data_IF_127994753533
#
_entry.id   IF_127994753533
#
_cell.length_a   1.000
_cell.length_b   1.000
_cell.length_c   1.000
_cell.angle_alpha   90.00
_cell.angle_beta   90.00
_cell.angle_gamma   90.00
#
_symmetry.space_group_name_H-M   'P 1'
#
loop_
_entity.id
_entity.type
_entity.pdbx_description
1 polymer ?
2 non-polymer ?
3 non-polymer ?
4 water ?
#
# COMPACT_ATOMS: atom_id res chain seq x y z
N UNK A 1 -7.70 19.19 -33.46
CA UNK A 1 -7.21 17.84 -33.82
C UNK A 1 -5.68 17.75 -33.65
N UNK A 2 -5.25 16.76 -32.86
CA UNK A 2 -3.82 16.55 -32.50
C UNK A 2 -3.14 17.72 -31.76
N UNK A 3 -3.93 18.53 -31.06
CA UNK A 3 -3.40 19.68 -30.31
C UNK A 3 -2.94 19.31 -28.89
N UNK A 4 -3.64 18.36 -28.26
CA UNK A 4 -3.32 17.93 -26.90
C UNK A 4 -2.17 16.94 -26.89
N UNK A 5 -1.32 17.04 -25.87
CA UNK A 5 -0.16 16.17 -25.70
C UNK A 5 -0.47 14.85 -24.98
N UNK A 6 -1.55 14.84 -24.20
CA UNK A 6 -1.87 13.79 -23.24
C UNK A 6 -3.36 13.89 -22.97
N UNK A 7 -3.98 12.76 -22.64
CA UNK A 7 -5.40 12.74 -22.30
C UNK A 7 -5.69 12.02 -21.00
N UNK A 8 -6.70 12.50 -20.26
CA UNK A 8 -7.20 11.81 -19.08
C UNK A 8 -8.68 11.53 -19.24
N UNK A 9 -9.04 10.25 -19.09
CA UNK A 9 -10.43 9.80 -19.04
C UNK A 9 -10.78 9.55 -17.57
N UNK A 10 -11.75 10.30 -17.07
CA UNK A 10 -12.25 10.12 -15.70
C UNK A 10 -12.04 11.38 -14.89
N UNK A 11 -13.09 12.19 -14.79
CA UNK A 11 -12.99 13.49 -14.16
C UNK A 11 -13.49 13.53 -12.73
N UNK A 12 -13.52 12.38 -12.06
CA UNK A 12 -13.58 12.38 -10.60
C UNK A 12 -12.30 13.06 -10.10
N UNK A 13 -12.12 13.21 -8.80
CA UNK A 13 -11.04 14.06 -8.28
C UNK A 13 -9.64 13.55 -8.65
N UNK A 14 -9.40 12.24 -8.48
CA UNK A 14 -8.08 11.67 -8.81
C UNK A 14 -7.68 11.99 -10.26
N UNK A 15 -8.60 11.71 -11.19
CA UNK A 15 -8.36 11.94 -12.61
C UNK A 15 -8.28 13.41 -12.97
N UNK A 16 -9.11 14.23 -12.34
CA UNK A 16 -9.04 15.67 -12.53
C UNK A 16 -7.70 16.21 -12.06
N UNK A 17 -7.32 15.86 -10.83
CA UNK A 17 -6.07 16.33 -10.23
C UNK A 17 -4.85 15.89 -11.00
N UNK A 18 -4.91 14.70 -11.58
CA UNK A 18 -3.84 14.18 -12.41
C UNK A 18 -3.76 14.95 -13.73
N UNK A 19 -4.90 15.17 -14.38
CA UNK A 19 -4.95 16.02 -15.57
C UNK A 19 -4.35 17.40 -15.29
N UNK A 20 -4.66 17.96 -14.13
CA UNK A 20 -4.14 19.25 -13.72
C UNK A 20 -2.63 19.20 -13.45
N UNK A 21 -2.17 18.10 -12.83
CA UNK A 21 -0.74 17.85 -12.60
C UNK A 21 0.05 17.89 -13.90
N UNK A 22 -0.42 17.12 -14.89
CA UNK A 22 0.20 17.05 -16.21
C UNK A 22 0.23 18.42 -16.88
N UNK A 23 -0.93 19.07 -16.94
CA UNK A 23 -1.04 20.41 -17.53
C UNK A 23 -0.04 21.40 -16.92
N UNK A 24 0.07 21.36 -15.59
CA UNK A 24 0.94 22.27 -14.86
C UNK A 24 2.43 22.06 -15.17
N UNK A 25 2.75 20.98 -15.89
CA UNK A 25 4.12 20.73 -16.32
C UNK A 25 4.37 21.24 -17.73
N UNK A 26 3.41 21.95 -18.29
CA UNK A 26 3.59 22.56 -19.61
C UNK A 26 3.15 21.69 -20.76
N UNK A 27 2.09 20.92 -20.55
CA UNK A 27 1.44 20.15 -21.61
C UNK A 27 0.00 20.60 -21.78
N UNK A 28 -0.55 20.32 -22.96
CA UNK A 28 -1.99 20.49 -23.21
C UNK A 28 -2.68 19.13 -22.99
N UNK A 29 -3.73 19.14 -22.19
CA UNK A 29 -4.36 17.90 -21.77
C UNK A 29 -5.84 17.88 -22.16
N UNK A 30 -6.21 16.91 -23.00
CA UNK A 30 -7.61 16.64 -23.31
C UNK A 30 -8.25 15.90 -22.14
N UNK A 31 -9.45 16.33 -21.78
CA UNK A 31 -10.17 15.75 -20.67
C UNK A 31 -11.51 15.16 -21.14
N UNK A 32 -11.86 14.00 -20.62
CA UNK A 32 -13.11 13.35 -20.98
C UNK A 32 -13.67 12.65 -19.75
N UNK A 33 -15.00 12.63 -19.66
CA UNK A 33 -15.71 11.90 -18.64
C UNK A 33 -17.04 11.39 -19.22
N UNK A 34 -17.46 10.21 -18.75
CA UNK A 34 -18.65 9.53 -19.24
C UNK A 34 -19.90 10.40 -19.17
N UNK A 35 -20.11 11.04 -18.02
CA UNK A 35 -21.20 12.00 -17.87
C UNK A 35 -20.66 13.41 -18.08
N UNK A 36 -21.08 14.01 -19.20
CA UNK A 36 -20.54 15.26 -19.74
C UNK A 36 -20.52 16.42 -18.74
N UNK A 37 -21.47 16.44 -17.82
CA UNK A 37 -21.60 17.53 -16.84
C UNK A 37 -20.34 17.74 -16.00
N UNK A 38 -19.70 16.64 -15.60
CA UNK A 38 -18.48 16.69 -14.78
C UNK A 38 -17.29 17.31 -15.53
N UNK A 39 -17.18 17.02 -16.83
CA UNK A 39 -16.13 17.59 -17.68
C UNK A 39 -16.28 19.11 -17.78
N UNK A 40 -17.53 19.57 -17.90
CA UNK A 40 -17.86 20.99 -17.96
C UNK A 40 -17.53 21.74 -16.66
N UNK A 41 -17.77 21.09 -15.52
CA UNK A 41 -17.45 21.64 -14.21
C UNK A 41 -15.93 21.83 -14.03
N UNK A 42 -15.15 20.86 -14.50
CA UNK A 42 -13.69 20.94 -14.47
C UNK A 42 -13.19 22.05 -15.38
N UNK A 43 -13.70 22.06 -16.62
CA UNK A 43 -13.22 22.97 -17.66
C UNK A 43 -13.43 24.44 -17.29
N UNK A 44 -14.62 24.76 -16.80
CA UNK A 44 -14.97 26.13 -16.41
C UNK A 44 -14.16 26.63 -15.21
N UNK A 45 -13.99 25.78 -14.20
CA UNK A 45 -13.17 26.12 -13.03
C UNK A 45 -11.69 26.28 -13.38
N UNK A 46 -11.26 25.72 -14.50
CA UNK A 46 -9.84 25.73 -14.88
C UNK A 46 -9.64 26.21 -16.32
N UNK A 47 -10.43 27.20 -16.72
CA UNK A 47 -10.38 27.77 -18.07
C UNK A 47 -9.04 28.39 -18.43
N UNK A 48 -8.38 28.97 -17.42
CA UNK A 48 -7.02 29.52 -17.57
C UNK A 48 -5.99 28.49 -18.05
N UNK A 49 -6.15 27.25 -17.58
CA UNK A 49 -5.21 26.16 -17.89
C UNK A 49 -5.33 25.69 -19.34
N UNK A 50 -4.30 24.99 -19.81
CA UNK A 50 -4.31 24.41 -21.14
C UNK A 50 -5.02 23.05 -21.19
N UNK A 51 -6.34 23.09 -21.03
CA UNK A 51 -7.18 21.90 -21.07
C UNK A 51 -8.06 21.93 -22.31
N UNK A 52 -8.10 20.81 -23.03
CA UNK A 52 -9.01 20.67 -24.16
C UNK A 52 -10.28 19.94 -23.71
N UNK A 53 -11.39 20.65 -23.76
CA UNK A 53 -12.70 20.09 -23.43
C UNK A 53 -13.18 19.20 -24.56
N UNK A 54 -13.50 17.97 -24.22
CA UNK A 54 -14.08 17.03 -25.18
C UNK A 54 -15.39 16.49 -24.61
N UNK A 55 -16.39 16.35 -25.48
CA UNK A 55 -17.69 15.80 -25.06
C UNK A 55 -17.94 14.37 -25.59
N UNK A 56 -17.31 14.02 -26.72
CA UNK A 56 -17.37 12.64 -27.23
C UNK A 56 -15.99 12.00 -27.24
N UNK A 57 -15.99 10.67 -27.29
CA UNK A 57 -14.79 9.85 -27.21
C UNK A 57 -13.95 10.00 -28.47
N UNK A 58 -14.62 10.19 -29.60
CA UNK A 58 -13.95 10.45 -30.85
C UNK A 58 -13.29 11.83 -30.85
N UNK A 59 -13.95 12.80 -30.24
CA UNK A 59 -13.41 14.15 -30.10
C UNK A 59 -12.17 14.13 -29.20
N UNK A 60 -12.25 13.34 -28.13
CA UNK A 60 -11.14 13.10 -27.21
C UNK A 60 -9.93 12.48 -27.92
N UNK A 61 -10.15 11.36 -28.60
CA UNK A 61 -9.10 10.68 -29.35
C UNK A 61 -8.55 11.56 -30.48
N UNK A 62 -9.44 12.21 -31.22
CA UNK A 62 -9.07 13.05 -32.36
C UNK A 62 -8.16 14.21 -31.99
N UNK A 63 -8.27 14.64 -30.74
CA UNK A 63 -7.51 15.77 -30.21
C UNK A 63 -6.09 15.42 -29.76
N UNK A 64 -5.69 14.16 -29.89
CA UNK A 64 -4.41 13.71 -29.34
C UNK A 64 -3.31 13.40 -30.37
N UNK A 65 -2.08 13.70 -29.98
CA UNK A 65 -0.89 13.43 -30.80
C UNK A 65 -0.57 11.94 -30.88
N UNK A 66 -0.21 11.48 -32.09
CA UNK A 66 0.29 10.12 -32.26
C UNK A 66 1.78 10.03 -31.89
N UNK A 67 2.20 8.92 -31.22
CA UNK A 67 1.33 7.92 -30.59
C UNK A 67 0.57 8.53 -29.39
N UNK A 68 -0.73 8.30 -29.32
CA UNK A 68 -1.56 8.92 -28.28
C UNK A 68 -1.25 8.38 -26.89
N UNK A 69 -1.24 9.28 -25.92
CA UNK A 69 -1.06 8.91 -24.52
C UNK A 69 -2.31 9.26 -23.74
N UNK A 70 -3.04 8.22 -23.34
CA UNK A 70 -4.34 8.35 -22.70
C UNK A 70 -4.26 7.65 -21.35
N UNK A 71 -4.53 8.41 -20.29
CA UNK A 71 -4.58 7.86 -18.95
C UNK A 71 -6.02 7.67 -18.51
N UNK A 72 -6.32 6.45 -18.06
CA UNK A 72 -7.63 6.07 -17.56
C UNK A 72 -7.64 6.20 -16.04
N UNK A 73 -8.59 6.97 -15.54
CA UNK A 73 -8.75 7.17 -14.11
C UNK A 73 -10.22 6.98 -13.75
N UNK A 74 -10.68 5.75 -13.94
CA UNK A 74 -12.08 5.41 -13.69
C UNK A 74 -12.17 4.32 -12.64
N UNK A 75 -13.41 3.97 -12.28
CA UNK A 75 -13.66 2.93 -11.29
C UNK A 75 -13.05 1.61 -11.77
N UNK A 76 -12.36 0.94 -10.86
CA UNK A 76 -11.74 -0.36 -11.13
C UNK A 76 -12.78 -1.46 -11.38
N UNK A 77 -12.36 -2.49 -12.10
CA UNK A 77 -13.24 -3.59 -12.44
C UNK A 77 -13.90 -3.35 -13.77
N UNK A 78 -15.22 -3.51 -13.80
CA UNK A 78 -16.01 -3.48 -15.03
C UNK A 78 -16.04 -2.13 -15.73
N UNK A 79 -15.95 -1.04 -14.95
CA UNK A 79 -15.93 0.30 -15.53
C UNK A 79 -14.66 0.57 -16.36
N UNK A 80 -13.54 -0.01 -15.92
CA UNK A 80 -12.27 0.10 -16.65
C UNK A 80 -12.30 -0.72 -17.95
N UNK A 81 -12.82 -1.93 -17.88
CA UNK A 81 -13.01 -2.74 -19.09
C UNK A 81 -13.94 -2.08 -20.12
N UNK A 82 -15.00 -1.45 -19.63
CA UNK A 82 -15.96 -0.74 -20.46
C UNK A 82 -15.33 0.47 -21.18
N UNK A 83 -14.45 1.17 -20.48
CA UNK A 83 -13.78 2.34 -21.03
C UNK A 83 -12.81 1.91 -22.12
N UNK A 84 -12.07 0.84 -21.84
CA UNK A 84 -11.11 0.28 -22.80
C UNK A 84 -11.82 -0.13 -24.08
N UNK A 85 -12.96 -0.82 -23.92
CA UNK A 85 -13.77 -1.33 -25.01
C UNK A 85 -14.31 -0.19 -25.85
N UNK A 86 -14.65 0.91 -25.18
CA UNK A 86 -15.15 2.12 -25.84
C UNK A 86 -14.06 2.84 -26.63
N UNK A 87 -12.83 2.79 -26.11
CA UNK A 87 -11.71 3.48 -26.73
C UNK A 87 -11.08 2.70 -27.88
N UNK A 88 -10.98 1.38 -27.72
CA UNK A 88 -10.24 0.52 -28.64
C UNK A 88 -10.46 0.78 -30.16
N UNK A 89 -11.73 0.84 -30.63
CA UNK A 89 -11.99 1.06 -32.06
C UNK A 89 -11.54 2.42 -32.61
N UNK A 90 -11.32 3.39 -31.72
CA UNK A 90 -10.93 4.75 -32.12
C UNK A 90 -9.42 4.95 -32.17
N UNK A 91 -8.66 3.97 -31.69
CA UNK A 91 -7.21 4.09 -31.57
C UNK A 91 -6.49 3.54 -32.80
N UNK A 92 -5.22 3.90 -32.95
CA UNK A 92 -4.37 3.29 -33.95
C UNK A 92 -3.29 2.51 -33.25
N UNK A 93 -2.73 1.52 -33.96
CA UNK A 93 -1.61 0.74 -33.49
C UNK A 93 -0.48 1.66 -33.01
N UNK A 94 0.14 1.30 -31.89
CA UNK A 94 1.22 2.10 -31.34
C UNK A 94 0.77 3.02 -30.23
N UNK A 95 -0.54 3.31 -30.18
CA UNK A 95 -1.11 4.16 -29.14
C UNK A 95 -0.92 3.53 -27.76
N UNK A 96 -0.97 4.37 -26.74
CA UNK A 96 -0.65 3.96 -25.37
C UNK A 96 -1.82 4.32 -24.45
N UNK A 97 -2.49 3.29 -23.94
CA UNK A 97 -3.47 3.45 -22.85
C UNK A 97 -2.74 3.18 -21.54
N UNK A 98 -3.04 4.00 -20.54
CA UNK A 98 -2.43 3.86 -19.23
C UNK A 98 -3.56 3.75 -18.22
N UNK A 99 -3.58 2.67 -17.45
CA UNK A 99 -4.58 2.52 -16.41
C UNK A 99 -4.00 2.91 -15.05
N UNK A 100 -4.40 4.09 -14.57
CA UNK A 100 -3.92 4.61 -13.31
C UNK A 100 -4.79 4.23 -12.13
N UNK A 101 -5.84 3.44 -12.38
CA UNK A 101 -6.74 2.98 -11.32
C UNK A 101 -6.11 1.93 -10.43
N UNK A 102 -6.69 1.76 -9.25
CA UNK A 102 -6.32 0.72 -8.32
C UNK A 102 -6.82 -0.66 -8.77
N UNK A 103 -6.31 -1.12 -9.90
CA UNK A 103 -6.76 -2.32 -10.54
C UNK A 103 -6.06 -3.54 -9.92
N UNK A 104 -6.81 -4.61 -9.75
CA UNK A 104 -6.26 -5.91 -9.37
C UNK A 104 -5.33 -6.38 -10.49
N UNK A 105 -4.08 -6.67 -10.17
CA UNK A 105 -3.04 -6.95 -11.19
C UNK A 105 -3.34 -8.04 -12.25
N UNK A 106 -4.06 -9.13 -11.90
CA UNK A 106 -4.37 -10.13 -12.95
C UNK A 106 -5.24 -9.59 -14.09
N UNK A 107 -6.06 -8.57 -13.80
CA UNK A 107 -6.84 -7.86 -14.82
C UNK A 107 -5.91 -7.09 -15.74
N UNK A 108 -4.88 -6.48 -15.16
CA UNK A 108 -3.83 -5.80 -15.93
C UNK A 108 -3.06 -6.80 -16.81
N UNK A 109 -2.80 -8.00 -16.29
CA UNK A 109 -2.11 -9.02 -17.05
C UNK A 109 -2.96 -9.49 -18.23
N UNK A 110 -4.26 -9.66 -17.99
CA UNK A 110 -5.22 -9.97 -19.03
C UNK A 110 -5.38 -8.80 -20.03
N UNK A 111 -5.52 -7.58 -19.52
CA UNK A 111 -5.68 -6.41 -20.39
C UNK A 111 -4.48 -6.18 -21.30
N UNK A 112 -3.28 -6.30 -20.73
CA UNK A 112 -2.04 -6.17 -21.48
C UNK A 112 -1.97 -7.16 -22.65
N UNK A 113 -2.28 -8.43 -22.38
CA UNK A 113 -2.23 -9.46 -23.42
C UNK A 113 -3.21 -9.23 -24.58
N UNK A 114 -4.47 -8.94 -24.26
CA UNK A 114 -5.50 -8.73 -25.29
C UNK A 114 -5.32 -7.43 -26.08
N UNK A 115 -4.83 -6.39 -25.42
CA UNK A 115 -4.56 -5.13 -26.10
C UNK A 115 -3.35 -5.21 -27.03
N UNK A 116 -2.39 -6.05 -26.69
CA UNK A 116 -1.24 -6.34 -27.54
C UNK A 116 -1.69 -7.03 -28.81
N UNK A 117 -2.75 -7.84 -28.71
CA UNK A 117 -3.30 -8.50 -29.89
C UNK A 117 -3.85 -7.51 -30.90
N UNK A 118 -4.24 -6.33 -30.41
CA UNK A 118 -4.74 -5.26 -31.24
C UNK A 118 -3.67 -4.20 -31.57
N UNK A 119 -2.44 -4.41 -31.08
CA UNK A 119 -1.34 -3.48 -31.38
C UNK A 119 -1.36 -2.20 -30.57
N UNK A 120 -2.03 -2.26 -29.42
CA UNK A 120 -2.14 -1.14 -28.49
C UNK A 120 -1.30 -1.43 -27.27
N UNK A 121 -0.54 -0.42 -26.83
CA UNK A 121 0.28 -0.56 -25.64
C UNK A 121 -0.55 -0.29 -24.39
N UNK A 122 -0.26 -1.02 -23.32
CA UNK A 122 -1.01 -0.90 -22.09
C UNK A 122 -0.10 -0.80 -20.90
N UNK A 123 -0.21 0.32 -20.19
CA UNK A 123 0.63 0.54 -19.04
C UNK A 123 -0.24 0.62 -17.81
N UNK A 124 -0.22 -0.45 -17.02
CA UNK A 124 -0.89 -0.46 -15.73
C UNK A 124 0.00 0.20 -14.71
N UNK A 125 -0.45 1.35 -14.21
CA UNK A 125 0.35 2.16 -13.30
C UNK A 125 -0.37 2.34 -12.00
N UNK A 126 0.35 2.12 -10.90
CA UNK A 126 -0.08 2.55 -9.60
C UNK A 126 0.20 4.02 -9.41
N UNK A 127 -0.75 4.71 -8.80
CA UNK A 127 -0.61 6.12 -8.48
C UNK A 127 -0.88 6.26 -7.00
N UNK A 128 0.13 6.73 -6.26
CA UNK A 128 -0.02 6.83 -4.83
C UNK A 128 0.12 8.27 -4.34
N UNK A 129 -0.58 8.61 -3.27
CA UNK A 129 -0.40 9.91 -2.63
C UNK A 129 -1.68 10.64 -2.34
N UNK A 130 -2.81 9.98 -2.60
CA UNK A 130 -4.12 10.59 -2.39
C UNK A 130 -4.42 11.66 -3.41
N UNK A 131 -5.49 12.40 -3.17
CA UNK A 131 -5.98 13.42 -4.10
C UNK A 131 -5.02 14.59 -4.24
N UNK A 132 -4.35 14.91 -3.14
CA UNK A 132 -3.37 15.99 -3.10
C UNK A 132 -2.09 15.58 -3.80
N UNK A 133 -1.66 14.33 -3.57
CA UNK A 133 -0.52 13.76 -4.28
C UNK A 133 -0.73 13.68 -5.79
N UNK A 134 -1.91 13.28 -6.23
CA UNK A 134 -2.19 13.20 -7.66
C UNK A 134 -2.03 14.57 -8.34
N UNK A 135 -2.33 15.62 -7.58
CA UNK A 135 -2.23 17.00 -8.07
C UNK A 135 -0.79 17.54 -8.05
N UNK A 136 -0.09 17.31 -6.95
CA UNK A 136 1.19 17.96 -6.69
C UNK A 136 2.41 17.09 -6.95
N UNK A 137 2.25 15.77 -6.81
CA UNK A 137 3.34 14.84 -7.10
C UNK A 137 3.12 13.44 -6.53
N UNK A 138 2.59 12.52 -7.35
CA UNK A 138 2.40 11.15 -6.88
C UNK A 138 3.68 10.33 -6.91
N UNK A 139 3.66 9.18 -6.26
CA UNK A 139 4.58 8.10 -6.54
C UNK A 139 3.91 7.24 -7.61
N UNK A 140 4.65 6.86 -8.63
CA UNK A 140 4.04 6.13 -9.74
C UNK A 140 4.74 4.81 -9.98
N UNK A 141 3.93 3.77 -10.23
CA UNK A 141 4.45 2.41 -10.38
C UNK A 141 3.99 1.76 -11.70
N UNK A 142 4.60 2.17 -12.84
CA UNK A 142 4.22 1.69 -14.18
C UNK A 142 4.79 0.33 -14.58
N UNK A 143 3.93 -0.47 -15.21
CA UNK A 143 4.31 -1.75 -15.76
C UNK A 143 3.69 -1.92 -17.13
N UNK A 144 4.29 -2.77 -17.95
CA UNK A 144 3.86 -2.95 -19.32
C UNK A 144 5.07 -3.05 -20.22
N UNK A 145 4.87 -2.72 -21.50
CA UNK A 145 5.96 -2.76 -22.48
C UNK A 145 6.96 -1.62 -22.26
N UNK A 146 8.24 -1.99 -22.13
CA UNK A 146 9.31 -1.05 -21.85
C UNK A 146 9.35 0.11 -22.86
N UNK A 147 9.26 -0.27 -24.14
CA UNK A 147 9.31 0.68 -25.26
C UNK A 147 8.21 1.73 -25.12
N UNK A 148 6.98 1.28 -24.84
CA UNK A 148 5.88 2.20 -24.54
C UNK A 148 6.12 3.02 -23.25
N UNK A 149 6.63 2.40 -22.20
CA UNK A 149 6.95 3.15 -20.99
C UNK A 149 7.94 4.30 -21.27
N UNK A 150 9.02 4.00 -22.01
CA UNK A 150 10.03 4.99 -22.37
C UNK A 150 9.42 6.25 -23.03
N UNK A 151 8.31 6.08 -23.74
CA UNK A 151 7.63 7.18 -24.43
C UNK A 151 6.82 8.08 -23.49
N UNK A 152 6.46 7.53 -22.33
CA UNK A 152 5.62 8.22 -21.35
C UNK A 152 6.43 8.73 -20.15
N UNK A 153 7.58 8.09 -19.92
CA UNK A 153 8.48 8.41 -18.81
C UNK A 153 8.84 9.89 -18.62
N UNK A 154 9.14 10.63 -19.72
CA UNK A 154 9.39 12.07 -19.56
C UNK A 154 8.30 12.82 -18.78
N UNK A 155 7.03 12.59 -19.15
CA UNK A 155 5.91 13.23 -18.46
C UNK A 155 5.74 12.72 -17.02
N UNK A 156 5.81 11.40 -16.86
CA UNK A 156 5.73 10.76 -15.54
C UNK A 156 6.79 11.31 -14.57
N UNK A 157 8.03 11.45 -15.06
CA UNK A 157 9.12 12.01 -14.26
C UNK A 157 8.88 13.47 -13.85
N UNK A 158 8.14 14.21 -14.67
CA UNK A 158 7.82 15.61 -14.35
C UNK A 158 6.70 15.77 -13.33
N UNK A 159 5.64 14.99 -13.47
CA UNK A 159 4.51 15.07 -12.55
C UNK A 159 4.78 14.41 -11.19
N UNK A 160 5.70 13.44 -11.13
CA UNK A 160 5.95 12.70 -9.89
C UNK A 160 6.65 13.54 -8.81
N UNK A 161 6.46 13.15 -7.55
CA UNK A 161 7.18 13.75 -6.44
C UNK A 161 8.69 13.45 -6.52
N UNK A 162 9.50 14.34 -5.97
CA UNK A 162 10.95 14.11 -5.90
C UNK A 162 11.32 13.70 -4.50
N UNK A 163 12.17 12.69 -4.36
CA UNK A 163 12.69 12.31 -3.05
C UNK A 163 13.49 13.48 -2.48
N UNK A 164 13.26 13.82 -1.19
CA UNK A 164 13.98 14.97 -0.61
C UNK A 164 15.48 14.69 -0.46
N UNK A 165 15.86 13.42 -0.30
CA UNK A 165 17.26 13.00 -0.19
C UNK A 165 18.14 13.40 -1.37
N UNK A 166 17.71 13.04 -2.59
CA UNK A 166 18.55 13.19 -3.78
C UNK A 166 17.80 13.79 -4.99
N UNK A 167 16.55 14.19 -4.79
CA UNK A 167 15.73 14.77 -5.85
C UNK A 167 15.33 13.81 -6.98
N UNK A 168 15.58 12.52 -6.80
CA UNK A 168 15.12 11.52 -7.77
C UNK A 168 13.59 11.46 -7.85
N UNK A 169 13.03 11.49 -9.09
CA UNK A 169 11.59 11.33 -9.32
C UNK A 169 11.07 10.00 -8.78
N UNK A 170 9.90 10.04 -8.14
CA UNK A 170 9.32 8.85 -7.54
C UNK A 170 8.46 8.08 -8.56
N UNK A 171 9.10 7.66 -9.64
CA UNK A 171 8.52 6.83 -10.68
C UNK A 171 9.67 6.05 -11.29
N UNK A 172 9.42 4.79 -11.63
CA UNK A 172 10.36 3.97 -12.35
C UNK A 172 9.65 2.78 -12.98
N UNK A 173 10.23 2.25 -14.04
CA UNK A 173 9.72 1.06 -14.69
C UNK A 173 9.80 -0.14 -13.73
N UNK A 174 8.65 -0.75 -13.46
CA UNK A 174 8.57 -1.87 -12.53
C UNK A 174 8.81 -3.19 -13.24
N UNK A 175 8.36 -3.27 -14.49
CA UNK A 175 8.43 -4.51 -15.23
C UNK A 175 7.26 -4.70 -16.18
N UNK A 176 7.18 -5.91 -16.72
CA UNK A 176 6.21 -6.23 -17.76
C UNK A 176 4.76 -6.40 -17.23
N UNK A 177 3.80 -6.31 -18.15
CA UNK A 177 2.39 -6.52 -17.86
C UNK A 177 1.88 -5.95 -16.52
N UNK A 178 1.55 -6.80 -15.56
CA UNK A 178 0.95 -6.36 -14.30
C UNK A 178 1.88 -5.95 -13.17
N UNK A 179 3.19 -5.95 -13.44
CA UNK A 179 4.22 -5.69 -12.44
C UNK A 179 4.00 -4.41 -11.63
N UNK A 180 3.56 -3.35 -12.31
CA UNK A 180 3.32 -2.06 -11.66
C UNK A 180 2.11 -2.02 -10.74
N UNK A 181 0.99 -2.60 -11.17
CA UNK A 181 -0.18 -2.72 -10.32
C UNK A 181 0.07 -3.66 -9.14
N UNK A 182 0.96 -4.64 -9.33
CA UNK A 182 1.35 -5.52 -8.23
C UNK A 182 2.09 -4.77 -7.12
N UNK A 183 3.04 -3.92 -7.53
CA UNK A 183 3.84 -3.13 -6.60
C UNK A 183 2.91 -2.18 -5.86
N UNK A 184 2.06 -1.49 -6.62
CA UNK A 184 1.03 -0.63 -6.03
C UNK A 184 0.13 -1.35 -5.02
N UNK A 185 -0.31 -2.57 -5.37
CA UNK A 185 -1.06 -3.42 -4.43
C UNK A 185 -0.29 -3.67 -3.15
N UNK A 186 1.01 -3.91 -3.25
CA UNK A 186 1.84 -4.12 -2.06
C UNK A 186 2.01 -2.83 -1.26
N UNK A 187 2.26 -1.73 -1.94
CA UNK A 187 2.18 -0.43 -1.31
C UNK A 187 0.96 -0.20 -0.42
N UNK A 188 -0.22 -0.51 -0.95
CA UNK A 188 -1.46 -0.32 -0.20
C UNK A 188 -1.64 -1.31 0.92
N UNK A 189 -1.17 -2.55 0.69
CA UNK A 189 -1.11 -3.55 1.76
C UNK A 189 -0.32 -3.01 2.93
N UNK A 190 0.90 -2.55 2.66
CA UNK A 190 1.78 -1.96 3.67
C UNK A 190 1.13 -0.76 4.37
N UNK A 191 0.42 0.04 3.57
CA UNK A 191 -0.35 1.17 4.06
C UNK A 191 -1.35 0.75 5.15
N UNK A 192 -2.21 -0.22 4.83
CA UNK A 192 -3.16 -0.80 5.80
C UNK A 192 -2.46 -1.16 7.10
N UNK A 193 -1.36 -1.91 6.99
CA UNK A 193 -0.51 -2.29 8.13
C UNK A 193 -0.02 -1.12 8.98
N UNK A 194 0.49 -0.07 8.34
CA UNK A 194 0.92 1.13 9.08
C UNK A 194 -0.23 1.81 9.82
N UNK A 195 -1.35 2.00 9.11
CA UNK A 195 -2.55 2.59 9.69
C UNK A 195 -3.07 1.78 10.89
N UNK A 196 -3.01 0.46 10.79
CA UNK A 196 -3.44 -0.42 11.89
C UNK A 196 -2.47 -0.31 13.08
N UNK A 197 -1.18 -0.32 12.78
CA UNK A 197 -0.14 -0.09 13.80
C UNK A 197 -0.32 1.25 14.51
N UNK A 198 -0.62 2.30 13.75
CA UNK A 198 -0.86 3.63 14.31
C UNK A 198 -2.16 3.66 15.12
N UNK A 199 -3.16 2.89 14.69
CA UNK A 199 -4.44 2.80 15.38
C UNK A 199 -4.27 2.13 16.74
N UNK A 200 -3.45 1.08 16.79
CA UNK A 200 -3.19 0.39 18.04
C UNK A 200 -2.43 1.26 19.03
N UNK A 201 -1.44 2.01 18.53
CA UNK A 201 -0.64 2.92 19.34
C UNK A 201 -1.55 3.97 19.95
N UNK A 202 -2.37 4.58 19.09
CA UNK A 202 -3.41 5.53 19.48
C UNK A 202 -4.34 4.93 20.57
N UNK A 203 -4.79 3.69 20.34
CA UNK A 203 -5.69 3.01 21.27
C UNK A 203 -5.04 2.74 22.64
N UNK A 204 -3.76 2.40 22.62
CA UNK A 204 -2.98 2.14 23.84
C UNK A 204 -2.79 3.42 24.65
N UNK A 205 -2.41 4.49 23.97
CA UNK A 205 -2.21 5.80 24.60
C UNK A 205 -3.53 6.32 25.18
N UNK A 206 -4.63 6.04 24.49
CA UNK A 206 -5.94 6.52 24.86
C UNK A 206 -6.59 5.69 25.98
N UNK A 207 -6.46 4.37 25.93
CA UNK A 207 -7.16 3.49 26.87
C UNK A 207 -6.36 3.06 28.09
N UNK A 208 -5.06 2.79 27.90
CA UNK A 208 -4.24 2.37 29.03
C UNK A 208 -3.71 3.58 29.80
N UNK A 209 -3.22 4.57 29.07
CA UNK A 209 -2.60 5.75 29.67
C UNK A 209 -3.58 6.91 29.84
N UNK A 210 -4.81 6.74 29.36
CA UNK A 210 -5.86 7.73 29.53
C UNK A 210 -5.56 9.12 28.99
N UNK A 211 -4.78 9.18 27.92
CA UNK A 211 -4.34 10.46 27.34
C UNK A 211 -5.38 11.07 26.38
N UNK A 212 -5.29 12.39 26.21
CA UNK A 212 -6.22 13.17 25.41
C UNK A 212 -5.72 13.31 23.97
N UNK A 213 -6.61 13.71 23.07
CA UNK A 213 -6.23 13.98 21.69
C UNK A 213 -5.07 14.96 21.57
N UNK A 214 -5.08 16.02 22.38
CA UNK A 214 -3.98 17.00 22.43
C UNK A 214 -2.66 16.36 22.88
N UNK A 215 -2.74 15.51 23.90
CA UNK A 215 -1.58 14.80 24.40
C UNK A 215 -1.00 13.84 23.35
N UNK A 216 -1.86 12.98 22.80
CA UNK A 216 -1.48 12.04 21.76
C UNK A 216 -0.93 12.78 20.52
N UNK A 217 -1.54 13.91 20.16
CA UNK A 217 -1.07 14.73 19.04
C UNK A 217 0.39 15.17 19.25
N UNK A 218 0.69 15.61 20.48
CA UNK A 218 2.03 16.06 20.87
C UNK A 218 3.03 14.92 20.87
N UNK A 219 2.59 13.74 21.31
CA UNK A 219 3.40 12.53 21.23
C UNK A 219 3.74 12.16 19.77
N UNK A 220 2.74 12.08 18.90
CA UNK A 220 2.96 11.83 17.48
C UNK A 220 3.83 12.88 16.79
N UNK A 221 3.67 14.15 17.17
CA UNK A 221 4.50 15.24 16.69
C UNK A 221 5.97 15.04 17.01
N UNK A 222 6.25 14.68 18.27
CA UNK A 222 7.59 14.39 18.74
C UNK A 222 8.18 13.15 18.07
N UNK A 223 7.37 12.09 17.96
CA UNK A 223 7.75 10.88 17.26
C UNK A 223 8.19 11.17 15.83
N UNK A 224 7.48 12.06 15.16
CA UNK A 224 7.70 12.40 13.74
C UNK A 224 8.95 13.23 13.46
N UNK A 225 9.60 13.68 14.53
CA UNK A 225 10.87 14.40 14.41
C UNK A 225 12.03 13.40 14.43
N UNK A 226 11.73 12.17 14.85
CA UNK A 226 12.74 11.14 14.95
C UNK A 226 12.73 10.18 13.78
N UNK A 227 13.16 8.96 14.03
CA UNK A 227 13.30 7.94 13.01
C UNK A 227 11.94 7.48 12.42
N UNK A 228 10.86 7.74 13.15
CA UNK A 228 9.50 7.40 12.70
C UNK A 228 8.95 8.34 11.62
N UNK A 229 9.58 9.50 11.47
CA UNK A 229 9.24 10.48 10.43
C UNK A 229 8.57 9.83 9.21
N UNK A 230 7.27 10.11 9.06
CA UNK A 230 6.46 9.56 7.98
C UNK A 230 5.22 10.41 7.73
N UNK A 231 4.67 10.33 6.52
CA UNK A 231 3.47 11.09 6.16
C UNK A 231 2.25 10.66 6.99
N UNK A 232 2.14 9.35 7.26
CA UNK A 232 1.00 8.82 7.99
C UNK A 232 0.90 9.28 9.44
N UNK A 233 2.03 9.31 10.16
CA UNK A 233 2.10 9.93 11.50
C UNK A 233 1.79 11.44 11.43
N UNK A 234 2.25 12.09 10.37
CA UNK A 234 2.02 13.51 10.14
C UNK A 234 0.54 13.85 10.04
N UNK A 235 -0.20 13.14 9.18
CA UNK A 235 -1.64 13.36 9.04
C UNK A 235 -2.44 12.86 10.26
N UNK A 236 -1.88 11.89 11.00
CA UNK A 236 -2.47 11.44 12.26
C UNK A 236 -2.53 12.58 13.30
N UNK A 237 -1.39 13.21 13.59
CA UNK A 237 -1.37 14.37 14.49
C UNK A 237 -2.20 15.55 13.95
N UNK A 238 -2.37 15.60 12.63
CA UNK A 238 -3.14 16.64 11.97
C UNK A 238 -4.63 16.37 12.16
N UNK A 239 -5.04 15.12 11.93
CA UNK A 239 -6.43 14.69 12.13
C UNK A 239 -6.86 14.94 13.57
N UNK A 240 -5.92 14.73 14.50
CA UNK A 240 -6.18 14.87 15.93
C UNK A 240 -6.33 16.32 16.39
N UNK A 241 -6.00 17.27 15.51
CA UNK A 241 -6.20 18.69 15.81
C UNK A 241 -7.63 19.13 15.57
N UNK A 242 -8.32 18.49 14.62
CA UNK A 242 -9.49 19.10 14.00
C UNK A 242 -10.77 19.00 14.81
N UNK A 243 -11.46 20.13 14.94
CA UNK A 243 -12.73 20.20 15.63
C UNK A 243 -13.85 19.51 14.85
N UNK A 244 -14.89 19.10 15.58
CA UNK A 244 -16.09 18.57 14.95
C UNK A 244 -16.76 19.70 14.16
N UNK A 245 -17.06 19.46 12.89
CA UNK A 245 -17.73 20.49 12.09
C UNK A 245 -19.25 20.59 12.35
N UNK A 246 -19.77 19.67 13.17
CA UNK A 246 -21.21 19.62 13.44
C UNK A 246 -21.54 19.31 14.90
N UNK A 247 -20.75 19.89 15.80
CA UNK A 247 -20.91 19.64 17.23
C UNK A 247 -19.66 19.95 18.02
N UNK A 248 -19.65 19.52 19.28
CA UNK A 248 -18.59 19.84 20.24
C UNK A 248 -17.46 18.82 20.12
N UNK A 249 -16.26 19.20 20.55
CA UNK A 249 -15.12 18.27 20.55
C UNK A 249 -14.43 18.09 19.22
N UNK A 250 -13.95 16.87 18.98
CA UNK A 250 -13.12 16.58 17.81
C UNK A 250 -13.86 15.74 16.80
N UNK A 251 -13.59 15.97 15.52
CA UNK A 251 -14.19 15.17 14.45
C UNK A 251 -13.86 13.66 14.56
N UNK A 252 -12.62 13.30 14.91
CA UNK A 252 -12.21 11.88 15.04
C UNK A 252 -13.12 11.07 15.95
N UNK A 253 -13.63 11.72 17.00
CA UNK A 253 -14.42 11.05 18.00
C UNK A 253 -15.87 10.84 17.59
N UNK A 254 -16.29 11.52 16.51
CA UNK A 254 -17.64 11.37 15.98
C UNK A 254 -17.71 10.47 14.75
N UNK A 255 -16.55 10.02 14.27
CA UNK A 255 -16.49 9.12 13.12
C UNK A 255 -16.78 7.70 13.58
N UNK A 256 -17.74 7.05 12.93
CA UNK A 256 -18.09 5.65 13.21
C UNK A 256 -16.92 4.72 12.92
N UNK A 257 -16.59 3.89 13.89
CA UNK A 257 -15.46 2.96 13.82
C UNK A 257 -15.75 1.73 12.95
N UNK A 258 -16.02 1.98 11.67
CA UNK A 258 -16.19 0.92 10.69
C UNK A 258 -15.29 1.21 9.50
N UNK A 259 -14.11 0.60 9.49
CA UNK A 259 -13.14 0.89 8.43
C UNK A 259 -13.63 0.36 7.09
N UNK A 260 -13.65 1.23 6.09
CA UNK A 260 -13.92 0.80 4.71
C UNK A 260 -12.66 0.26 4.06
N UNK A 261 -12.84 -0.30 2.86
CA UNK A 261 -11.75 -0.76 2.03
C UNK A 261 -12.20 -0.85 0.58
N UNK A 262 -11.27 -0.72 -0.34
CA UNK A 262 -11.60 -0.82 -1.76
C UNK A 262 -10.84 -1.94 -2.47
N UNK A 263 -10.35 -2.91 -1.70
CA UNK A 263 -9.81 -4.15 -2.26
C UNK A 263 -8.32 -4.42 -2.21
N UNK A 264 -7.49 -3.39 -2.40
CA UNK A 264 -6.03 -3.59 -2.50
C UNK A 264 -5.35 -4.35 -1.34
N UNK A 265 -5.72 -4.06 -0.09
CA UNK A 265 -5.14 -4.76 1.06
C UNK A 265 -5.50 -6.24 1.08
N UNK A 266 -6.78 -6.50 0.82
CA UNK A 266 -7.33 -7.84 0.62
C UNK A 266 -6.58 -8.62 -0.48
N UNK A 267 -6.41 -8.00 -1.64
CA UNK A 267 -5.62 -8.55 -2.76
C UNK A 267 -4.17 -8.86 -2.38
N UNK A 268 -3.54 -7.99 -1.60
CA UNK A 268 -2.18 -8.26 -1.10
C UNK A 268 -2.15 -9.56 -0.29
N UNK A 269 -3.07 -9.68 0.66
CA UNK A 269 -3.16 -10.87 1.50
C UNK A 269 -3.52 -12.11 0.69
N UNK A 270 -4.44 -11.96 -0.26
CA UNK A 270 -4.80 -13.06 -1.16
C UNK A 270 -3.60 -13.53 -1.99
N UNK A 271 -2.80 -12.59 -2.46
CA UNK A 271 -1.58 -12.91 -3.19
C UNK A 271 -0.52 -13.63 -2.36
N UNK A 272 -0.32 -13.18 -1.12
CA UNK A 272 0.63 -13.84 -0.21
C UNK A 272 0.22 -15.30 0.01
N UNK A 273 -1.10 -15.51 0.12
CA UNK A 273 -1.67 -16.82 0.33
C UNK A 273 -1.41 -17.75 -0.88
N UNK A 274 -1.64 -17.21 -2.07
CA UNK A 274 -1.32 -17.84 -3.35
C UNK A 274 0.13 -18.24 -3.50
N UNK A 275 1.02 -17.35 -3.05
CA UNK A 275 2.44 -17.46 -3.33
C UNK A 275 3.17 -18.34 -2.30
N UNK A 276 2.54 -18.60 -1.15
CA UNK A 276 3.20 -19.36 -0.07
C UNK A 276 4.06 -18.46 0.81
N UNK A 277 3.67 -17.19 0.89
CA UNK A 277 4.43 -16.14 1.56
C UNK A 277 3.78 -15.76 2.90
N UNK A 278 4.55 -15.82 4.00
CA UNK A 278 3.97 -15.38 5.27
C UNK A 278 3.76 -13.86 5.29
N UNK A 279 2.50 -13.44 5.35
CA UNK A 279 2.15 -12.00 5.46
C UNK A 279 1.16 -11.70 6.60
N UNK A 280 1.48 -12.14 7.83
CA UNK A 280 0.54 -11.99 8.94
C UNK A 280 0.14 -10.55 9.29
N UNK A 281 1.08 -9.61 9.32
CA UNK A 281 0.75 -8.27 9.81
C UNK A 281 -0.26 -7.55 8.93
N UNK A 282 0.03 -7.42 7.63
CA UNK A 282 -0.89 -6.76 6.71
C UNK A 282 -2.24 -7.46 6.67
N UNK A 283 -2.23 -8.80 6.72
CA UNK A 283 -3.47 -9.59 6.77
C UNK A 283 -4.32 -9.36 8.04
N UNK A 284 -3.69 -9.36 9.21
CA UNK A 284 -4.36 -8.97 10.46
C UNK A 284 -4.96 -7.56 10.37
N UNK A 285 -4.27 -6.65 9.68
CA UNK A 285 -4.75 -5.29 9.42
C UNK A 285 -6.05 -5.28 8.63
N UNK A 286 -6.11 -6.12 7.59
CA UNK A 286 -7.30 -6.31 6.77
C UNK A 286 -8.42 -6.86 7.64
N UNK A 287 -8.13 -7.92 8.37
CA UNK A 287 -9.09 -8.52 9.30
C UNK A 287 -9.52 -7.57 10.41
N UNK A 288 -8.62 -6.68 10.83
CA UNK A 288 -8.98 -5.66 11.83
C UNK A 288 -10.06 -4.73 11.26
N UNK A 289 -9.94 -4.40 9.98
CA UNK A 289 -10.96 -3.59 9.31
C UNK A 289 -12.28 -4.37 9.26
N UNK A 290 -12.22 -5.64 8.93
CA UNK A 290 -13.42 -6.47 8.84
C UNK A 290 -14.16 -6.59 10.17
N UNK A 291 -13.41 -6.72 11.25
CA UNK A 291 -14.04 -6.86 12.55
C UNK A 291 -14.65 -5.53 13.05
N UNK A 292 -14.14 -4.41 12.56
CA UNK A 292 -14.73 -3.10 12.89
C UNK A 292 -16.04 -2.93 12.13
N UNK A 293 -16.09 -3.57 10.97
CA UNK A 293 -17.28 -3.68 10.15
C UNK A 293 -18.44 -4.39 10.88
N UNK A 294 -18.09 -5.30 11.79
CA UNK A 294 -19.05 -6.05 12.60
C UNK A 294 -19.52 -5.27 13.85
N UNK A 295 -19.76 -3.97 13.68
CA UNK A 295 -20.10 -3.04 14.77
C UNK A 295 -21.30 -3.49 15.60
N UNK A 296 -22.39 -3.87 14.92
CA UNK A 296 -23.63 -4.28 15.58
C UNK A 296 -23.39 -5.46 16.51
N UNK A 297 -22.70 -6.47 15.99
CA UNK A 297 -22.33 -7.64 16.77
C UNK A 297 -21.41 -7.27 17.93
N UNK A 298 -20.45 -6.38 17.68
CA UNK A 298 -19.53 -5.90 18.71
C UNK A 298 -20.26 -5.19 19.85
N UNK A 299 -21.23 -4.35 19.51
CA UNK A 299 -22.09 -3.72 20.51
C UNK A 299 -22.76 -4.75 21.44
N UNK A 300 -23.38 -5.78 20.85
CA UNK A 300 -23.97 -6.87 21.61
C UNK A 300 -22.95 -7.60 22.49
N UNK A 301 -21.79 -7.92 21.93
CA UNK A 301 -20.75 -8.67 22.62
C UNK A 301 -20.18 -7.91 23.81
N UNK A 302 -20.08 -6.59 23.69
CA UNK A 302 -19.60 -5.74 24.78
C UNK A 302 -20.39 -5.90 26.08
N UNK A 303 -21.67 -6.26 25.95
CA UNK A 303 -22.57 -6.36 27.10
C UNK A 303 -22.56 -7.75 27.73
N UNK A 304 -21.99 -8.71 27.01
CA UNK A 304 -22.08 -10.12 27.36
C UNK A 304 -20.72 -10.65 27.84
N UNK A 305 -19.66 -10.24 27.14
CA UNK A 305 -18.32 -10.78 27.35
C UNK A 305 -17.54 -9.91 28.31
N UNK A 306 -16.78 -10.56 29.19
CA UNK A 306 -16.04 -9.85 30.23
C UNK A 306 -14.57 -9.71 29.86
N UNK A 307 -13.92 -8.72 30.48
CA UNK A 307 -12.50 -8.48 30.30
C UNK A 307 -11.88 -8.06 31.62
N UNK A 308 -10.57 -7.77 31.62
CA UNK A 308 -9.91 -7.26 32.82
C UNK A 308 -10.23 -5.80 33.09
N UNK A 309 -10.13 -5.40 34.36
CA UNK A 309 -10.26 -3.99 34.75
C UNK A 309 -8.89 -3.33 34.71
N UNK A 310 -8.88 -2.07 34.30
CA UNK A 310 -7.63 -1.38 33.99
C UNK A 310 -7.25 -0.41 35.08
N UNK A 311 -6.14 -0.72 35.76
CA UNK A 311 -5.44 0.30 36.56
C UNK A 311 -3.93 0.26 36.29
N UNK A 312 -3.48 1.27 35.55
CA UNK A 312 -2.11 1.33 35.05
C UNK A 312 -1.11 1.74 36.16
N UNK A 313 -0.22 0.80 36.51
CA UNK A 313 0.72 0.97 37.62
C UNK A 313 2.09 1.57 37.25
N UNK A 314 2.29 1.88 35.96
CA UNK A 314 3.61 2.24 35.46
C UNK A 314 3.89 3.72 35.20
N UNK A 315 5.04 3.99 34.57
CA UNK A 315 5.47 5.36 34.23
C UNK A 315 5.05 5.71 32.81
N UNK A 316 4.21 6.73 32.68
CA UNK A 316 3.67 7.15 31.40
C UNK A 316 4.75 7.43 30.35
N UNK A 317 5.73 8.25 30.71
CA UNK A 317 6.74 8.71 29.76
C UNK A 317 7.53 7.54 29.16
N UNK A 318 7.84 6.55 29.98
CA UNK A 318 8.65 5.44 29.53
C UNK A 318 7.87 4.36 28.79
N UNK A 319 6.58 4.26 29.11
CA UNK A 319 5.68 3.36 28.40
C UNK A 319 5.40 3.91 27.01
N UNK A 320 5.23 5.23 26.92
CA UNK A 320 5.13 5.94 25.65
C UNK A 320 6.33 5.62 24.76
N UNK A 321 7.53 5.60 25.34
CA UNK A 321 8.75 5.32 24.58
C UNK A 321 8.82 3.86 24.13
N UNK A 322 8.30 2.95 24.95
CA UNK A 322 8.23 1.54 24.59
C UNK A 322 7.31 1.35 23.40
N UNK A 323 6.14 1.99 23.45
CA UNK A 323 5.19 1.99 22.34
C UNK A 323 5.83 2.55 21.06
N UNK A 324 6.53 3.67 21.17
CA UNK A 324 7.30 4.23 20.06
C UNK A 324 8.22 3.18 19.42
N UNK A 325 9.02 2.53 20.26
CA UNK A 325 9.93 1.46 19.83
C UNK A 325 9.18 0.29 19.18
N UNK A 326 8.04 -0.07 19.74
CA UNK A 326 7.22 -1.16 19.25
C UNK A 326 6.59 -0.83 17.90
N UNK A 327 6.23 0.44 17.71
CA UNK A 327 5.70 0.90 16.43
C UNK A 327 6.76 0.74 15.33
N UNK A 328 7.94 1.28 15.57
CA UNK A 328 9.04 1.21 14.61
C UNK A 328 9.47 -0.23 14.31
N UNK A 329 9.62 -1.04 15.36
CA UNK A 329 9.94 -2.46 15.26
C UNK A 329 8.92 -3.19 14.39
N UNK A 330 7.64 -2.92 14.63
CA UNK A 330 6.54 -3.56 13.95
C UNK A 330 6.44 -3.16 12.47
N UNK A 331 6.72 -1.90 12.17
CA UNK A 331 6.79 -1.45 10.77
C UNK A 331 7.86 -2.23 10.05
N UNK A 332 9.00 -2.43 10.71
CA UNK A 332 10.10 -3.19 10.13
C UNK A 332 9.68 -4.63 9.81
N UNK A 333 8.98 -5.28 10.75
CA UNK A 333 8.36 -6.61 10.53
C UNK A 333 7.47 -6.63 9.26
N UNK A 334 6.59 -5.64 9.13
CA UNK A 334 5.64 -5.56 8.01
C UNK A 334 6.29 -5.29 6.64
N UNK A 335 7.22 -4.35 6.59
CA UNK A 335 7.97 -4.08 5.35
C UNK A 335 8.84 -5.27 4.98
N UNK A 336 9.49 -5.87 5.99
CA UNK A 336 10.23 -7.12 5.79
C UNK A 336 9.34 -8.17 5.10
N UNK A 337 8.13 -8.35 5.64
CA UNK A 337 7.16 -9.28 5.08
C UNK A 337 6.76 -8.90 3.66
N UNK A 338 6.44 -7.62 3.47
CA UNK A 338 6.04 -7.05 2.18
C UNK A 338 7.06 -7.19 1.05
N UNK A 339 8.33 -6.89 1.34
CA UNK A 339 9.40 -7.08 0.37
C UNK A 339 9.71 -8.55 0.05
N UNK A 340 9.49 -9.44 1.01
CA UNK A 340 9.61 -10.87 0.76
C UNK A 340 8.50 -11.33 -0.17
N UNK A 341 7.32 -10.71 -0.05
CA UNK A 341 6.24 -11.00 -1.00
C UNK A 341 6.61 -10.56 -2.41
N UNK A 342 7.08 -9.32 -2.54
CA UNK A 342 7.52 -8.81 -3.84
C UNK A 342 8.58 -9.73 -4.47
N UNK A 343 9.42 -10.30 -3.64
CA UNK A 343 10.46 -11.21 -4.09
C UNK A 343 9.87 -12.49 -4.68
N UNK A 344 8.95 -13.12 -3.95
CA UNK A 344 8.32 -14.34 -4.44
C UNK A 344 7.45 -14.09 -5.68
N UNK A 345 6.75 -12.95 -5.71
CA UNK A 345 5.97 -12.53 -6.88
C UNK A 345 6.83 -12.34 -8.13
N UNK A 346 7.99 -11.71 -7.94
CA UNK A 346 8.92 -11.43 -9.03
C UNK A 346 9.33 -12.72 -9.72
N UNK A 347 9.60 -13.75 -8.92
CA UNK A 347 9.94 -15.10 -9.38
C UNK A 347 8.74 -15.76 -10.05
N UNK A 348 7.57 -15.68 -9.41
CA UNK A 348 6.36 -16.31 -9.94
C UNK A 348 5.94 -15.79 -11.31
N UNK A 349 5.97 -14.47 -11.50
CA UNK A 349 5.45 -13.84 -12.72
C UNK A 349 6.56 -13.35 -13.63
N UNK A 350 7.81 -13.72 -13.31
CA UNK A 350 9.01 -13.37 -14.09
C UNK A 350 9.22 -11.88 -14.34
N UNK A 351 9.03 -11.05 -13.31
CA UNK A 351 9.09 -9.59 -13.47
C UNK A 351 10.44 -8.94 -13.20
N UNK A 352 11.34 -9.67 -12.56
CA UNK A 352 12.63 -9.11 -12.18
C UNK A 352 12.44 -7.71 -11.58
N UNK A 353 11.67 -7.64 -10.48
CA UNK A 353 11.35 -6.37 -9.84
C UNK A 353 12.58 -5.72 -9.24
N UNK A 354 12.72 -4.39 -9.41
CA UNK A 354 13.86 -3.68 -8.84
C UNK A 354 13.56 -3.26 -7.40
N UNK A 355 13.87 -4.14 -6.44
CA UNK A 355 13.49 -3.95 -5.05
C UNK A 355 14.00 -2.66 -4.43
N UNK A 356 15.28 -2.34 -4.68
CA UNK A 356 15.88 -1.10 -4.21
C UNK A 356 15.25 0.14 -4.80
N UNK A 357 14.85 0.06 -6.08
CA UNK A 357 14.20 1.19 -6.76
C UNK A 357 12.78 1.38 -6.27
N UNK A 358 12.07 0.27 -6.03
CA UNK A 358 10.75 0.31 -5.40
C UNK A 358 10.83 1.09 -4.08
N UNK A 359 11.75 0.68 -3.21
CA UNK A 359 12.04 1.47 -2.01
C UNK A 359 12.30 2.96 -2.34
N UNK A 360 13.17 3.23 -3.33
CA UNK A 360 13.53 4.60 -3.70
C UNK A 360 12.32 5.46 -4.09
N UNK A 361 11.41 4.89 -4.88
CA UNK A 361 10.24 5.63 -5.36
C UNK A 361 9.11 5.76 -4.33
N UNK A 362 9.26 5.07 -3.20
CA UNK A 362 8.36 5.28 -2.07
C UNK A 362 8.84 6.31 -1.04
N UNK A 363 9.98 6.95 -1.32
CA UNK A 363 10.56 7.90 -0.37
C UNK A 363 9.79 9.22 -0.29
N UNK A 364 9.02 9.50 -1.34
CA UNK A 364 8.17 10.68 -1.44
C UNK A 364 6.96 10.39 -2.35
N UNK A 365 5.94 11.23 -2.28
CA UNK A 365 4.77 11.10 -3.15
C UNK A 365 3.71 10.13 -2.67
N UNK A 366 4.13 8.91 -2.30
CA UNK A 366 3.21 7.86 -1.87
C UNK A 366 2.73 8.05 -0.43
N UNK A 367 1.71 7.28 -0.04
CA UNK A 367 1.12 7.40 1.31
C UNK A 367 2.07 6.89 2.39
N UNK A 368 2.84 5.86 2.07
CA UNK A 368 3.76 5.27 3.05
C UNK A 368 5.11 6.00 3.11
N UNK A 369 5.21 7.16 2.46
CA UNK A 369 6.44 7.95 2.42
C UNK A 369 6.95 8.15 3.84
N UNK A 370 8.24 7.89 4.02
CA UNK A 370 8.89 7.94 5.33
C UNK A 370 10.40 7.96 5.16
N UNK A 371 11.10 8.53 6.15
CA UNK A 371 12.56 8.59 6.11
C UNK A 371 13.20 7.19 6.08
N UNK A 372 12.58 6.23 6.74
CA UNK A 372 13.19 4.90 6.85
C UNK A 372 13.18 4.07 5.55
N UNK A 373 12.44 4.57 4.55
CA UNK A 373 12.52 4.00 3.20
C UNK A 373 13.90 4.14 2.56
N UNK A 374 14.63 5.19 2.94
CA UNK A 374 16.04 5.32 2.59
C UNK A 374 16.88 4.17 3.15
N UNK A 375 16.56 3.75 4.37
CA UNK A 375 17.24 2.63 5.01
C UNK A 375 17.00 1.33 4.24
N UNK A 376 15.78 1.17 3.74
CA UNK A 376 15.40 0.00 2.95
C UNK A 376 16.12 0.03 1.61
N UNK A 377 16.20 1.19 0.98
CA UNK A 377 16.93 1.30 -0.30
C UNK A 377 18.44 1.04 -0.11
N UNK A 378 18.99 1.45 1.04
CA UNK A 378 20.39 1.14 1.38
C UNK A 378 20.67 -0.36 1.54
N UNK A 379 19.75 -1.08 2.17
CA UNK A 379 19.86 -2.53 2.33
C UNK A 379 19.93 -3.25 0.98
N UNK A 380 19.13 -2.80 0.03
CA UNK A 380 19.12 -3.38 -1.33
C UNK A 380 20.29 -2.91 -2.17
N UNK A 381 20.77 -1.69 -1.92
CA UNK A 381 22.02 -1.20 -2.51
C UNK A 381 23.20 -2.12 -2.18
N UNK A 382 23.34 -2.47 -0.89
CA UNK A 382 24.30 -3.44 -0.40
C UNK A 382 24.15 -4.82 -1.08
N UNK A 383 22.93 -5.34 -1.07
CA UNK A 383 22.65 -6.65 -1.64
C UNK A 383 21.30 -6.66 -2.36
N UNK A 384 21.35 -6.48 -3.68
CA UNK A 384 20.15 -6.53 -4.52
C UNK A 384 19.38 -7.83 -4.33
N UNK A 385 20.12 -8.91 -4.03
CA UNK A 385 19.56 -10.25 -3.82
C UNK A 385 19.15 -10.58 -2.37
N UNK A 386 19.24 -9.59 -1.49
CA UNK A 386 18.83 -9.73 -0.08
C UNK A 386 17.47 -10.45 0.05
N UNK A 387 17.45 -11.53 0.84
CA UNK A 387 16.24 -12.34 0.99
C UNK A 387 15.22 -11.71 1.91
N UNK A 388 15.70 -11.01 2.93
CA UNK A 388 14.80 -10.43 3.92
C UNK A 388 15.48 -9.25 4.61
N UNK A 389 14.78 -8.12 4.66
CA UNK A 389 15.26 -6.88 5.31
C UNK A 389 15.83 -7.08 6.70
N UNK A 390 15.32 -8.07 7.44
CA UNK A 390 15.80 -8.36 8.79
C UNK A 390 17.24 -8.88 8.86
N UNK A 391 17.79 -9.31 7.73
CA UNK A 391 19.18 -9.79 7.65
C UNK A 391 20.17 -8.67 7.28
N UNK A 392 19.65 -7.46 7.12
CA UNK A 392 20.48 -6.29 6.91
C UNK A 392 20.86 -5.72 8.27
N UNK A 393 22.12 -5.28 8.36
CA UNK A 393 22.72 -4.84 9.63
C UNK A 393 22.00 -3.69 10.34
N UNK A 394 21.45 -2.75 9.58
CA UNK A 394 20.67 -1.66 10.18
C UNK A 394 19.46 -2.19 10.94
N UNK A 395 18.78 -3.20 10.39
CA UNK A 395 17.54 -3.73 10.95
C UNK A 395 17.79 -4.81 12.00
N UNK A 396 18.90 -5.53 11.85
CA UNK A 396 19.35 -6.46 12.88
C UNK A 396 19.48 -5.69 14.20
N UNK A 397 20.19 -4.56 14.14
CA UNK A 397 20.45 -3.72 15.30
C UNK A 397 19.18 -3.18 15.95
N UNK A 398 18.29 -2.59 15.15
CA UNK A 398 17.03 -2.03 15.65
C UNK A 398 16.21 -3.11 16.37
N UNK A 399 16.06 -4.26 15.74
CA UNK A 399 15.30 -5.36 16.31
C UNK A 399 15.93 -5.90 17.61
N UNK A 400 17.25 -5.98 17.63
CA UNK A 400 18.00 -6.35 18.83
C UNK A 400 17.65 -5.42 19.99
N UNK A 401 17.60 -4.11 19.71
CA UNK A 401 17.38 -3.06 20.71
C UNK A 401 15.92 -2.72 21.05
N UNK A 402 14.98 -3.01 20.14
CA UNK A 402 13.58 -2.60 20.34
C UNK A 402 12.66 -3.75 20.77
N UNK A 403 13.14 -4.98 20.66
CA UNK A 403 12.33 -6.16 20.96
C UNK A 403 11.92 -6.29 22.43
N UNK A 404 12.79 -5.88 23.35
CA UNK A 404 12.46 -5.91 24.78
C UNK A 404 11.25 -5.04 25.08
N UNK A 405 11.25 -3.84 24.49
CA UNK A 405 10.13 -2.91 24.57
C UNK A 405 8.84 -3.47 23.96
N UNK A 406 8.94 -4.18 22.84
CA UNK A 406 7.76 -4.77 22.17
C UNK A 406 7.13 -5.81 23.07
N UNK A 407 7.96 -6.68 23.63
CA UNK A 407 7.52 -7.72 24.56
C UNK A 407 6.76 -7.11 25.76
N UNK A 408 7.27 -5.98 26.27
CA UNK A 408 6.64 -5.28 27.39
C UNK A 408 5.31 -4.67 27.02
N UNK A 409 5.23 -4.08 25.83
CA UNK A 409 4.00 -3.48 25.31
C UNK A 409 2.94 -4.57 25.08
N UNK A 410 3.36 -5.68 24.47
CA UNK A 410 2.48 -6.81 24.24
C UNK A 410 1.88 -7.33 25.54
N UNK A 411 2.72 -7.54 26.56
CA UNK A 411 2.29 -8.00 27.90
C UNK A 411 1.31 -7.04 28.55
N UNK A 412 1.68 -5.76 28.55
CA UNK A 412 0.85 -4.70 29.11
C UNK A 412 -0.53 -4.70 28.47
N UNK A 413 -0.55 -4.57 27.15
CA UNK A 413 -1.79 -4.50 26.36
C UNK A 413 -2.67 -5.72 26.58
N UNK A 414 -2.06 -6.90 26.49
CA UNK A 414 -2.79 -8.15 26.69
C UNK A 414 -3.39 -8.28 28.10
N UNK A 415 -2.61 -7.97 29.13
CA UNK A 415 -3.14 -7.96 30.50
C UNK A 415 -4.21 -6.89 30.74
N UNK A 416 -4.12 -5.77 30.01
CA UNK A 416 -5.12 -4.70 30.11
C UNK A 416 -6.38 -5.00 29.31
N UNK A 417 -6.24 -5.92 28.34
CA UNK A 417 -7.36 -6.31 27.51
C UNK A 417 -7.60 -5.39 26.33
N UNK A 418 -6.58 -4.60 25.96
CA UNK A 418 -6.65 -3.79 24.74
C UNK A 418 -6.21 -4.62 23.51
N UNK A 419 -7.05 -4.68 22.46
CA UNK A 419 -6.73 -5.47 21.25
C UNK A 419 -5.53 -4.91 20.47
N UNK A 420 -4.49 -5.73 20.36
CA UNK A 420 -3.31 -5.35 19.58
C UNK A 420 -2.94 -6.43 18.55
N UNK A 421 -3.84 -6.70 17.58
CA UNK A 421 -3.61 -7.82 16.66
C UNK A 421 -2.33 -7.69 15.82
N UNK A 422 -1.94 -6.48 15.45
CA UNK A 422 -0.70 -6.32 14.65
C UNK A 422 0.59 -6.24 15.48
N UNK A 423 0.55 -5.61 16.64
CA UNK A 423 1.68 -5.63 17.56
C UNK A 423 2.02 -7.08 17.96
N UNK A 424 0.98 -7.88 18.22
CA UNK A 424 1.19 -9.29 18.56
C UNK A 424 1.68 -10.14 17.40
N UNK A 425 1.21 -9.86 16.18
CA UNK A 425 1.68 -10.61 15.01
C UNK A 425 3.11 -10.19 14.68
N UNK A 426 3.43 -8.92 14.94
CA UNK A 426 4.79 -8.42 14.78
C UNK A 426 5.80 -9.25 15.59
N UNK A 427 5.55 -9.42 16.89
CA UNK A 427 6.51 -10.15 17.73
C UNK A 427 6.50 -11.65 17.41
N UNK A 428 5.32 -12.18 17.04
CA UNK A 428 5.20 -13.59 16.65
C UNK A 428 5.99 -13.90 15.39
N UNK A 429 5.92 -13.00 14.42
CA UNK A 429 6.70 -13.14 13.19
C UNK A 429 8.20 -13.13 13.49
N UNK A 430 8.64 -12.17 14.31
CA UNK A 430 10.04 -12.09 14.70
C UNK A 430 10.54 -13.38 15.36
N UNK A 431 9.78 -13.93 16.30
CA UNK A 431 10.21 -15.12 17.03
C UNK A 431 10.12 -16.38 16.17
N UNK A 432 9.28 -16.35 15.13
CA UNK A 432 9.18 -17.47 14.20
C UNK A 432 10.33 -17.39 13.23
N UNK A 433 10.51 -16.22 12.61
CA UNK A 433 11.57 -16.04 11.63
C UNK A 433 12.96 -16.41 12.16
N UNK A 434 13.22 -16.03 13.41
CA UNK A 434 14.51 -16.30 14.04
C UNK A 434 14.68 -17.72 14.61
N UNK A 435 13.62 -18.51 14.65
CA UNK A 435 13.71 -19.88 15.17
C UNK A 435 14.27 -20.82 14.12
N UNK A 436 15.44 -21.38 14.41
CA UNK A 436 16.01 -22.44 13.60
C UNK A 436 15.03 -23.61 13.47
N UNK A 437 14.41 -23.97 14.60
CA UNK A 437 13.39 -25.03 14.64
C UNK A 437 12.04 -24.53 15.10
N UNK A 438 11.00 -24.92 14.35
CA UNK A 438 9.63 -24.59 14.68
C UNK A 438 8.82 -25.89 14.87
N UNK A 439 7.68 -25.82 15.61
CA UNK A 439 6.91 -27.04 15.94
C UNK A 439 6.14 -27.66 14.75
N UNK A 440 6.51 -27.28 13.54
CA UNK A 440 5.94 -27.81 12.31
C UNK A 440 6.28 -29.29 12.07
N UNK A 441 7.28 -29.80 12.80
CA UNK A 441 7.58 -31.23 12.83
C UNK A 441 6.39 -32.06 13.32
N UNK A 442 5.73 -31.58 14.37
CA UNK A 442 4.53 -32.23 14.90
C UNK A 442 3.38 -32.16 13.90
N UNK A 443 3.22 -31.00 13.25
CA UNK A 443 2.20 -30.80 12.21
C UNK A 443 2.38 -31.82 11.08
N UNK A 444 3.61 -31.95 10.58
CA UNK A 444 3.96 -32.96 9.59
C UNK A 444 3.70 -34.40 10.07
N UNK A 445 3.95 -34.66 11.36
CA UNK A 445 3.70 -35.99 11.93
C UNK A 445 2.22 -36.34 11.89
N UNK A 446 1.37 -35.41 12.36
CA UNK A 446 -0.09 -35.56 12.31
C UNK A 446 -0.58 -35.73 10.88
N UNK A 447 -0.07 -34.90 9.97
CA UNK A 447 -0.42 -35.00 8.54
C UNK A 447 -0.07 -36.38 7.98
N UNK A 448 1.13 -36.86 8.28
CA UNK A 448 1.53 -38.20 7.86
C UNK A 448 0.69 -39.29 8.54
N UNK A 449 0.30 -39.03 9.79
CA UNK A 449 -0.51 -39.97 10.58
C UNK A 449 -1.88 -40.17 9.96
N UNK A 450 -2.65 -39.10 9.82
CA UNK A 450 -4.01 -39.27 9.30
C UNK A 450 -4.10 -39.32 7.77
N UNK A 451 -3.20 -38.60 7.08
CA UNK A 451 -3.28 -38.46 5.62
C UNK A 451 -2.17 -39.06 4.77
N UNK A 452 -1.19 -39.69 5.43
CA UNK A 452 -0.03 -40.31 4.75
C UNK A 452 0.69 -39.31 3.82
N UNK A 453 0.80 -38.07 4.29
CA UNK A 453 1.22 -36.97 3.41
C UNK A 453 2.72 -36.91 3.12
N UNK A 454 3.46 -37.72 3.89
CA UNK A 454 4.92 -37.85 3.83
C UNK A 454 5.67 -36.65 4.44
N UNK A 455 6.94 -36.89 4.76
CA UNK A 455 7.78 -35.87 5.36
C UNK A 455 9.23 -35.99 4.88
N UNK A 456 9.99 -34.94 5.11
CA UNK A 456 11.42 -34.97 4.98
C UNK A 456 12.03 -35.14 6.37
N UNK A 457 13.29 -35.54 6.40
CA UNK A 457 13.98 -35.77 7.65
C UNK A 457 14.99 -34.69 7.95
N UNK A 458 15.38 -34.61 9.22
CA UNK A 458 16.42 -33.69 9.66
C UNK A 458 17.80 -34.28 9.38
N UNK A 459 17.88 -35.60 9.20
CA UNK A 459 19.18 -36.30 9.20
C UNK A 459 19.61 -36.92 7.87
N UNK A 460 18.69 -36.97 6.90
CA UNK A 460 19.00 -37.49 5.57
C UNK A 460 18.04 -36.99 4.49
N UNK A 461 18.50 -37.10 3.24
CA UNK A 461 17.72 -36.70 2.08
C UNK A 461 16.61 -37.72 1.81
N UNK A 462 15.63 -37.32 1.02
CA UNK A 462 14.56 -38.23 0.61
C UNK A 462 13.23 -37.94 1.27
N UNK A 463 12.19 -38.62 0.77
CA UNK A 463 10.82 -38.45 1.23
C UNK A 463 10.37 -39.73 1.91
N UNK A 464 9.75 -39.61 3.08
CA UNK A 464 9.45 -40.75 3.96
C UNK A 464 8.00 -40.77 4.41
N UNK A 465 7.51 -41.98 4.67
CA UNK A 465 6.21 -42.22 5.29
C UNK A 465 6.41 -43.19 6.45
N UNK A 466 5.75 -42.93 7.57
CA UNK A 466 5.92 -43.76 8.76
C UNK A 466 4.75 -44.73 8.97
N UNK A 467 5.05 -45.95 9.41
CA UNK A 467 4.00 -46.91 9.74
C UNK A 467 3.41 -46.61 11.11
N UNK A 468 2.48 -45.66 11.15
CA UNK A 468 1.83 -45.22 12.39
C UNK A 468 0.89 -46.28 12.99
N UNK A 469 0.42 -47.22 12.18
CA UNK A 469 -0.69 -48.10 12.55
C UNK A 469 -0.32 -49.55 12.83
N UNK A 470 0.49 -50.15 11.96
CA UNK A 470 0.89 -51.56 12.09
C UNK A 470 2.12 -51.72 13.01
#
# INVERSE_FOLDING_TARGET
MAQANFGVVGMAVMGKNLALNVESRGYTVAIYNRTTSKTEEVFKEHQDKNLVFTKTLEEFVGSLEKPRRIMLMVQAGAATDATIKSLLPLLDIGDILIDGGNTHFPDTMRRNAELADSGINFIGTGVSGGEKGALLGPSMMPGGQKEAYDLVAPIFEQIAAKAPQDGKPCVAYMGANGAGHYVKMVHNGIEYGDMQLIAESYDLLKRILGLSNAEIQAIFEEWNEGELDSYLIEITKEVLKRKDDEGEGYIVDKILDKAGNKGTGKWTSESALDLGVPLPLITESVFARYISTYKDERVKASKVLSGPALDFSGDKKEVIEKIRKALYFSKIMSYAQGFAQLRKASEEFDWDLPYGTIAQIWRAGCIIRAEFLQNITDAFDKDSELENLLLDDYFVDITKRYQEAVRDVVSLAVQAGTPIPTFTSAISYYDSYRSENLPANLIQAQRDYFGAHTYERTDKAGIFHYDWYTED
#
